data_IF_341761576653
#
_entry.id   IF_341761576653
#
_cell.length_a   1.000
_cell.length_b   1.000
_cell.length_c   1.000
_cell.angle_alpha   90.00
_cell.angle_beta   90.00
_cell.angle_gamma   90.00
#
_symmetry.space_group_name_H-M   'P 1'
#
loop_
_entity.id
_entity.type
_entity.pdbx_description
1 polymer ?
#
# COMPACT_ATOMS: atom_id res chain seq x y z
N UNK A 1 -21.18 -20.38 -4.18
CA UNK A 1 -20.93 -19.07 -2.87
C UNK A 1 -18.99 -19.57 -2.73
N UNK A 2 -18.40 -18.46 -3.44
CA UNK A 2 -16.71 -18.29 -2.86
C UNK A 2 -16.74 -18.21 -1.54
N UNK A 3 -15.47 -19.01 -0.86
CA UNK A 3 -15.32 -18.59 0.35
C UNK A 3 -15.20 -17.19 0.85
N UNK A 4 -15.25 -16.66 1.81
CA UNK A 4 -14.98 -14.98 1.79
C UNK A 4 -13.67 -14.94 3.05
N UNK A 5 -12.73 -14.50 2.07
CA UNK A 5 -11.47 -14.21 2.64
C UNK A 5 -11.56 -12.87 3.78
N UNK A 6 -11.02 -13.56 4.90
CA UNK A 6 -10.61 -12.48 5.61
C UNK A 6 -9.02 -12.03 5.82
N UNK A 7 -9.22 -10.57 6.15
CA UNK A 7 -8.02 -9.99 5.54
C UNK A 7 -7.18 -9.75 6.97
N UNK A 8 -6.40 -8.95 7.82
CA UNK A 8 -5.41 -8.68 8.70
C UNK A 8 -4.50 -7.57 8.55
N UNK A 9 -4.16 -6.81 9.90
CA UNK A 9 -3.60 -5.53 9.39
C UNK A 9 -2.33 -5.87 9.46
N UNK A 10 -1.83 -5.05 8.77
CA UNK A 10 -0.19 -5.16 9.13
C UNK A 10 0.19 -4.23 9.70
N UNK A 11 0.84 -4.74 10.92
CA UNK A 11 1.92 -3.29 12.15
C UNK A 11 3.22 -3.90 12.92
N UNK A 12 3.98 -3.23 12.41
CA UNK A 12 5.28 -3.69 12.80
C UNK A 12 5.48 -4.82 12.58
N UNK A 13 5.55 -5.54 10.75
CA UNK A 13 5.88 -6.39 10.59
C UNK A 13 5.18 -8.19 10.75
N UNK A 14 4.04 -7.81 11.85
CA UNK A 14 3.16 -8.63 11.75
C UNK A 14 1.90 -8.36 11.64
N UNK A 15 1.13 -9.72 10.54
CA UNK A 15 -0.37 -9.91 10.46
C UNK A 15 -0.84 -9.70 12.06
N UNK A 16 -2.50 -8.97 12.09
CA UNK A 16 -2.98 -9.01 13.51
C UNK A 16 -4.08 -8.81 13.06
N UNK A 17 -5.44 -8.86 13.82
CA UNK A 17 -6.72 -8.99 13.90
C UNK A 17 -6.96 -7.64 14.50
N UNK A 18 -8.32 -7.04 14.72
CA UNK A 18 -8.63 -5.73 15.62
C UNK A 18 -8.07 -6.22 17.12
N UNK A 19 -7.87 -5.45 17.68
CA UNK A 19 -7.96 -5.93 19.15
C UNK A 19 -9.09 -6.10 20.07
N UNK A 20 -9.95 -5.46 19.39
CA UNK A 20 -11.24 -6.16 19.95
C UNK A 20 -12.18 -7.00 19.29
N UNK A 21 -11.04 -7.59 18.10
CA UNK A 21 -11.99 -8.57 17.06
C UNK A 21 -12.92 -8.45 16.26
N UNK A 22 -13.46 -6.67 16.51
CA UNK A 22 -14.23 -6.15 15.52
C UNK A 22 -13.92 -6.45 13.65
N UNK A 23 -15.02 -6.81 12.81
CA UNK A 23 -14.43 -7.07 11.67
C UNK A 23 -15.39 -6.31 10.70
N UNK A 24 -15.55 -6.15 9.89
CA UNK A 24 -16.80 -5.48 8.83
C UNK A 24 -16.30 -5.99 7.49
N UNK A 25 -17.57 -6.23 6.97
CA UNK A 25 -18.26 -7.10 5.57
C UNK A 25 -17.60 -6.11 4.17
N UNK A 26 -16.44 -6.78 3.61
CA UNK A 26 -16.45 -6.00 2.07
C UNK A 26 -17.57 -6.43 1.04
N UNK A 27 -18.08 -5.46 0.20
CA UNK A 27 -19.42 -6.12 -0.69
C UNK A 27 -18.80 -6.03 -1.70
N UNK A 28 -18.93 -6.91 -2.50
CA UNK A 28 -18.94 -6.60 -4.19
C UNK A 28 -20.04 -5.82 -5.02
N UNK A 29 -19.47 -4.88 -5.47
CA UNK A 29 -20.27 -3.58 -5.84
C UNK A 29 -21.54 -4.33 -6.93
N UNK A 30 -20.54 -4.91 -7.75
CA UNK A 30 -21.13 -5.47 -9.06
C UNK A 30 -22.17 -6.83 -8.53
N UNK A 31 -22.24 -7.52 -7.64
CA UNK A 31 -22.88 -8.91 -7.31
C UNK A 31 -23.54 -8.91 -6.12
N UNK A 32 -23.76 -7.40 -5.04
CA UNK A 32 -23.94 -7.53 -4.14
C UNK A 32 -23.42 -8.35 -2.79
N UNK A 33 -22.51 -9.25 -2.80
CA UNK A 33 -22.53 -10.55 -2.32
C UNK A 33 -21.08 -10.23 -1.27
N UNK A 34 -20.62 -10.35 -0.19
CA UNK A 34 -19.80 -10.19 0.67
C UNK A 34 -18.82 -11.04 -0.23
N UNK A 35 -17.96 -10.35 -0.19
CA UNK A 35 -16.00 -10.67 -0.92
C UNK A 35 -15.57 -11.25 0.25
N UNK A 36 -15.04 -10.54 1.07
CA UNK A 36 -14.37 -10.39 1.97
C UNK A 36 -14.53 -9.48 3.37
N UNK A 37 -13.86 -9.71 4.89
CA UNK A 37 -13.99 -9.29 6.03
C UNK A 37 -12.67 -8.81 5.92
N UNK A 38 -12.60 -8.09 6.80
CA UNK A 38 -11.29 -6.74 7.24
C UNK A 38 -11.89 -6.59 8.74
N UNK A 39 -10.57 -6.26 9.20
CA UNK A 39 -10.32 -5.64 10.62
C UNK A 39 -11.04 -4.46 11.05
N UNK A 40 -11.90 -4.25 11.84
CA UNK A 40 -12.52 -2.86 12.11
C UNK A 40 -11.46 -2.50 13.14
N UNK A 41 -10.56 -1.35 12.76
CA UNK A 41 -9.22 -0.79 14.02
C UNK A 41 -9.55 -0.01 14.73
N UNK A 42 -9.68 -0.58 16.03
CA UNK A 42 -9.93 0.22 17.30
C UNK A 42 -8.62 1.68 17.26
N UNK A 43 -8.93 2.47 18.25
CA UNK A 43 -8.14 3.71 18.51
C UNK A 43 -6.72 3.15 18.98
N UNK A 44 -7.01 2.37 19.59
CA UNK A 44 -5.31 1.78 20.23
C UNK A 44 -5.02 0.66 18.84
N UNK A 45 -5.43 -0.16 18.34
CA UNK A 45 -4.81 -0.22 17.04
C UNK A 45 -4.23 0.81 16.15
N UNK A 46 -4.37 1.82 15.85
CA UNK A 46 -4.47 3.29 14.92
C UNK A 46 -2.97 3.82 16.02
N UNK A 47 -3.17 4.04 17.15
CA UNK A 47 -1.47 4.29 18.03
C UNK A 47 -0.73 3.64 17.77
N UNK A 48 -1.43 2.61 17.82
CA UNK A 48 0.20 0.65 17.96
C UNK A 48 0.71 1.45 16.27
N UNK A 49 -0.05 1.37 15.40
CA UNK A 49 0.18 1.41 13.80
C UNK A 49 0.97 3.17 13.32
N UNK A 50 0.61 4.05 14.20
CA UNK A 50 1.31 5.07 13.61
C UNK A 50 2.68 5.11 14.78
N UNK A 51 2.61 4.68 16.02
CA UNK A 51 3.49 4.46 16.73
C UNK A 51 5.01 3.80 16.14
N UNK A 52 4.34 2.28 15.65
CA UNK A 52 5.25 1.80 14.65
C UNK A 52 5.92 2.35 13.86
N UNK A 53 5.24 2.76 13.36
CA UNK A 53 5.48 3.69 11.68
C UNK A 53 6.80 4.92 11.88
N UNK A 54 6.51 5.25 13.04
CA UNK A 54 6.72 6.58 13.49
C UNK A 54 8.46 6.01 13.70
N UNK A 55 8.83 5.33 14.30
CA UNK A 55 9.50 4.41 15.43
C UNK A 55 10.86 3.62 14.08
N UNK A 56 9.68 3.57 13.35
CA UNK A 56 10.46 2.95 11.83
C UNK A 56 11.16 3.65 11.24
N UNK A 57 10.87 5.04 10.87
CA UNK A 57 11.23 6.29 10.67
C UNK A 57 12.47 6.95 11.45
N UNK A 58 12.15 7.27 12.54
CA UNK A 58 13.02 7.91 13.12
C UNK A 58 14.24 7.36 13.83
N UNK A 59 14.01 5.84 14.64
CA UNK A 59 14.91 5.13 15.01
C UNK A 59 15.09 3.61 14.41
N UNK A 60 14.56 3.35 13.58
CA UNK A 60 14.73 2.27 12.52
C UNK A 60 16.29 2.28 11.67
N UNK A 61 15.94 1.23 10.87
CA UNK A 61 17.08 1.18 9.73
C UNK A 61 16.97 1.88 8.92
N UNK A 62 15.77 2.31 8.62
CA UNK A 62 15.73 3.50 7.53
C UNK A 62 16.42 4.54 7.59
N UNK A 63 16.21 5.07 8.83
CA UNK A 63 16.68 6.46 9.15
C UNK A 63 17.96 6.56 8.81
N UNK A 64 18.87 5.10 8.71
CA UNK A 64 20.45 5.26 8.42
C UNK A 64 20.65 5.34 7.18
N UNK A 65 19.69 4.47 6.10
CA UNK A 65 19.76 4.10 4.55
C UNK A 65 20.53 5.49 3.99
N UNK A 66 21.16 5.32 3.25
CA UNK A 66 21.66 6.40 2.22
C UNK A 66 20.24 6.26 1.27
N UNK A 67 20.30 7.52 0.82
CA UNK A 67 19.16 7.91 -0.50
C UNK A 67 19.22 6.78 -1.47
N UNK A 68 20.44 6.53 -1.88
CA UNK A 68 20.55 4.80 -2.78
C UNK A 68 19.99 3.93 -2.11
N UNK A 69 19.98 3.57 -1.19
CA UNK A 69 19.45 2.08 -0.78
C UNK A 69 18.09 2.47 -0.33
N UNK A 70 17.59 3.70 -0.04
CA UNK A 70 16.19 3.85 0.33
C UNK A 70 15.13 3.51 -1.19
N UNK A 71 15.72 4.06 -2.55
CA UNK A 71 15.88 4.06 -3.73
C UNK A 71 15.70 2.45 -4.30
N UNK A 72 16.60 1.97 -3.80
CA UNK A 72 16.82 -0.07 -3.97
C UNK A 72 15.69 -0.60 -3.57
N UNK A 73 14.99 -0.26 -2.58
CA UNK A 73 13.53 -0.41 -1.54
C UNK A 73 12.24 -0.50 -2.17
N UNK A 74 12.19 1.19 -2.82
CA UNK A 74 11.23 1.43 -3.94
C UNK A 74 11.32 0.59 -4.72
N UNK A 75 12.04 0.70 -5.03
CA UNK A 75 12.49 -0.39 -6.66
C UNK A 75 11.88 -1.58 -6.72
N UNK A 76 12.29 -2.57 -5.43
CA UNK A 76 12.05 -3.44 -5.33
C UNK A 76 10.49 -3.73 -4.94
N UNK A 77 9.72 -2.76 -4.53
CA UNK A 77 8.42 -2.34 -4.13
C UNK A 77 7.78 -2.48 -5.34
N UNK A 78 8.05 -1.68 -6.17
CA UNK A 78 7.74 -1.42 -8.05
C UNK A 78 7.49 -3.04 -8.08
N UNK A 79 8.68 -3.72 -8.43
CA UNK A 79 8.79 -4.82 -9.28
C UNK A 79 7.90 -6.16 -8.62
N UNK A 80 7.86 -6.09 -7.07
CA UNK A 80 6.46 -6.69 -6.75
C UNK A 80 5.08 -6.65 -6.97
N UNK A 81 5.08 -4.94 -7.49
CA UNK A 81 3.43 -4.42 -7.53
C UNK A 81 3.42 -4.87 -8.50
N UNK A 82 4.57 -4.81 -10.21
CA UNK A 82 4.19 -5.10 -11.11
C UNK A 82 3.58 -6.68 -11.77
N UNK A 83 4.36 -7.60 -10.77
CA UNK A 83 4.53 -9.27 -10.40
C UNK A 83 3.58 -9.47 -10.45
N UNK A 84 2.50 -8.43 -9.30
CA UNK A 84 1.28 -8.79 -8.87
C UNK A 84 0.40 -8.04 -9.37
N UNK A 85 0.31 -6.75 -10.79
CA UNK A 85 -0.69 -6.50 -10.91
C UNK A 85 -1.95 -6.78 -11.37
N UNK A 86 -1.52 -8.27 -11.76
CA UNK A 86 -2.65 -9.23 -12.68
C UNK A 86 -3.66 -9.28 -11.15
N UNK A 87 -3.44 -9.88 -9.96
CA UNK A 87 -3.61 -10.42 -8.84
C UNK A 87 -4.56 -8.64 -7.95
N UNK A 88 -3.75 -8.34 -8.27
CA UNK A 88 -3.98 -6.74 -7.38
C UNK A 88 -5.47 -6.05 -7.87
N UNK A 89 -4.69 -6.34 -9.59
CA UNK A 89 -6.33 -5.41 -10.33
C UNK A 89 -7.57 -5.72 -10.39
N UNK A 90 -7.67 -7.62 -10.22
CA UNK A 90 -8.39 -8.23 -9.65
C UNK A 90 -9.39 -8.37 -8.47
N UNK A 91 -8.51 -7.72 -7.34
CA UNK A 91 -9.05 -7.59 -6.19
C UNK A 91 -9.52 -6.28 -5.92
N UNK A 92 -9.50 -5.56 -6.41
CA UNK A 92 -9.36 -3.56 -6.79
C UNK A 92 -10.99 -3.46 -7.39
N UNK A 93 -10.69 -4.85 -8.50
CA UNK A 93 -11.92 -4.95 -9.51
C UNK A 93 -13.18 -5.36 -8.52
N UNK A 94 -12.68 -6.35 -7.80
CA UNK A 94 -14.04 -6.98 -6.91
C UNK A 94 -14.42 -6.18 -6.10
N UNK A 95 -13.40 -5.51 -5.43
CA UNK A 95 -13.91 -4.09 -4.42
C UNK A 95 -14.64 -3.22 -5.02
N UNK A 96 -14.58 -2.81 -5.68
CA UNK A 96 -15.05 -1.02 -5.80
C UNK A 96 -15.77 -1.30 -7.26
N UNK A 97 -15.37 -2.12 -7.82
CA UNK A 97 -16.32 -2.57 -9.10
C UNK A 97 -16.00 -1.56 -10.44
N UNK A 98 -14.78 -1.20 -10.56
CA UNK A 98 -14.55 -0.63 -11.73
C UNK A 98 -13.75 -1.41 -12.67
N UNK A 99 -13.81 -1.35 -13.54
CA UNK A 99 -13.32 -2.50 -14.96
C UNK A 99 -11.97 -2.79 -14.71
N UNK A 100 -11.71 -3.93 -15.00
CA UNK A 100 -10.29 -4.85 -14.73
C UNK A 100 -9.37 -4.10 -15.70
N UNK A 101 -9.52 -4.09 -16.67
CA UNK A 101 -8.36 -3.58 -17.66
C UNK A 101 -8.07 -2.05 -16.96
N UNK A 102 -8.96 -1.55 -16.35
CA UNK A 102 -8.27 -0.34 -16.00
C UNK A 102 -7.20 -0.24 -14.75
N UNK A 103 -8.23 -1.22 -13.27
CA UNK A 103 -7.52 -1.44 -11.93
C UNK A 103 -6.21 -2.42 -12.46
N UNK A 104 -6.30 -3.05 -13.73
CA UNK A 104 -4.75 -4.43 -13.90
C UNK A 104 -3.96 -2.75 -14.66
N UNK A 105 -3.99 -1.76 -15.07
CA UNK A 105 -3.01 -0.76 -16.06
C UNK A 105 -2.77 0.38 -14.81
N UNK A 106 -3.87 0.70 -13.49
CA UNK A 106 -3.24 1.23 -12.46
C UNK A 106 -2.42 0.48 -12.04
N UNK A 107 -2.39 -0.59 -11.27
CA UNK A 107 -1.80 -1.30 -10.66
C UNK A 107 -0.18 -1.40 -11.09
N UNK A 108 0.02 -1.45 -12.67
CA UNK A 108 1.20 -1.42 -13.30
C UNK A 108 1.77 -0.31 -13.48
N UNK A 109 0.91 1.25 -13.27
CA UNK A 109 1.83 2.39 -13.56
C UNK A 109 1.90 2.61 -12.10
N UNK A 110 1.16 2.13 -11.08
CA UNK A 110 1.93 2.57 -9.83
C UNK A 110 3.08 2.33 -9.34
N UNK A 111 3.63 1.01 -10.04
CA UNK A 111 5.08 0.36 -9.73
C UNK A 111 5.70 1.51 -10.89
N UNK A 112 5.26 2.25 -11.96
CA UNK A 112 6.66 3.01 -12.57
C UNK A 112 6.74 4.21 -11.89
N UNK A 113 5.68 4.67 -11.20
CA UNK A 113 5.82 5.39 -10.42
C UNK A 113 6.59 5.78 -9.36
N UNK A 114 7.10 4.36 -8.76
CA UNK A 114 7.67 4.31 -8.06
C UNK A 114 9.27 4.03 -8.41
N UNK A 115 9.81 3.74 -9.79
CA UNK A 115 11.27 3.64 -10.20
C UNK A 115 11.26 5.16 -10.76
N UNK A 116 10.11 6.30 -10.95
CA UNK A 116 10.82 8.08 -11.02
C UNK A 116 10.65 8.70 -9.50
N UNK A 117 10.07 7.89 -9.12
CA UNK A 117 10.23 8.51 -7.58
C UNK A 117 11.72 9.87 -7.66
N UNK A 118 11.56 11.14 -7.03
CA UNK A 118 12.37 11.89 -7.04
C UNK A 118 13.86 10.96 -6.21
N UNK A 119 14.51 11.08 -7.06
CA UNK A 119 16.21 10.78 -6.84
C UNK A 119 16.68 12.23 -6.23
N UNK A 120 17.34 12.00 -5.60
CA UNK A 120 18.47 13.36 -4.72
C UNK A 120 18.55 13.88 -6.11
N UNK A 121 18.93 13.30 -7.26
CA UNK A 121 19.27 13.81 -8.38
C UNK A 121 18.47 15.20 -8.75
N UNK A 122 17.14 14.63 -8.77
CA UNK A 122 16.14 15.43 -9.41
C UNK A 122 15.60 16.18 -8.75
N UNK A 123 15.88 16.55 -7.22
CA UNK A 123 15.81 17.73 -6.04
C UNK A 123 16.73 18.78 -7.09
N UNK A 124 18.02 18.36 -7.34
CA UNK A 124 18.70 19.63 -8.16
C UNK A 124 17.94 19.98 -9.67
N UNK A 125 17.34 19.04 -9.75
CA UNK A 125 16.71 19.69 -11.31
C UNK A 125 15.82 20.69 -10.92
N UNK A 126 14.67 20.10 -9.71
CA UNK A 126 13.88 21.27 -9.55
C UNK A 126 14.01 22.50 -9.15
N UNK A 127 14.91 22.76 -8.90
CA UNK A 127 15.78 24.41 -8.86
C UNK A 127 15.64 25.18 -10.45
N UNK A 128 14.78 25.62 -10.80
CA UNK A 128 14.61 26.52 -11.82
C UNK A 128 14.45 27.83 -10.89
N UNK A 129 15.69 28.86 -11.68
CA UNK A 129 15.86 29.89 -10.64
C UNK A 129 14.59 30.56 -11.12
N UNK A 130 13.48 31.34 -10.16
CA UNK A 130 12.67 31.89 -10.28
C UNK A 130 13.48 33.16 -11.12
N UNK A 131 13.73 33.32 -12.11
CA UNK A 131 13.96 34.85 -13.06
C UNK A 131 12.91 35.73 -12.59
N UNK A 132 13.85 36.81 -12.17
CA UNK A 132 13.12 38.04 -11.49
C UNK A 132 12.57 38.58 -12.76
#
# INVERSE_FOLDING_TARGET
MGDIKNYQMLINGDWVDASDGGVFDSVNPSTDNVWSRVPEATEADVNRAVSSAYNAFSEGPWSNFTPTGRGKCLRKLGDLLADHSESLGRIETIDTGKMLKETRWQAKYIACLLYTSPSPRDATLSRMPSSA
#
